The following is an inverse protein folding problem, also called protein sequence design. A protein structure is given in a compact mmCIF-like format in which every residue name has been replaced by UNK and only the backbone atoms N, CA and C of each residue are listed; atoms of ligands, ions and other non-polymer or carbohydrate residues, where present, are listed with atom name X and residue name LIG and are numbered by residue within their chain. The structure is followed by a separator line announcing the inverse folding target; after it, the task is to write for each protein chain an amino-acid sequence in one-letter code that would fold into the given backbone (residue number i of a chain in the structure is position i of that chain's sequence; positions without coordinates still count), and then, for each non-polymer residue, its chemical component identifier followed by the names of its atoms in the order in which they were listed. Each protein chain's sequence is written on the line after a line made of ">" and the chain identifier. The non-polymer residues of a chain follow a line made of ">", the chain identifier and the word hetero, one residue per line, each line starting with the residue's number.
data_IF_491541727639
#
_entry.id   IF_491541727639
#
_cell.length_a   1.000
_cell.length_b   1.000
_cell.length_c   1.000
_cell.angle_alpha   90.00
_cell.angle_beta   90.00
_cell.angle_gamma   90.00
#
_symmetry.space_group_name_H-M   'P 1'
#
loop_
_entity.id
_entity.type
_entity.pdbx_description
1 polymer ?
#
# COMPACT_ATOMS: atom_id res chain seq x y z
N UNK A 1 74.43 -21.95 -28.79
CA UNK A 1 75.45 -21.97 -28.71
C UNK A 1 75.27 -23.42 -29.53
N UNK A 2 76.28 -23.60 -30.53
CA UNK A 2 76.74 -24.73 -31.20
C UNK A 2 77.56 -25.64 -30.51
N UNK A 3 76.82 -26.75 -30.41
CA UNK A 3 77.53 -28.19 -29.55
C UNK A 3 78.98 -28.20 -29.79
N UNK A 4 80.10 -28.59 -29.26
CA UNK A 4 81.33 -28.32 -29.97
C UNK A 4 81.50 -29.86 -29.79
N UNK A 5 81.86 -30.38 -31.33
CA UNK A 5 82.03 -31.85 -31.27
C UNK A 5 83.38 -32.15 -31.15
N UNK A 6 83.60 -33.05 -29.84
CA UNK A 6 84.39 -33.45 -29.00
C UNK A 6 84.89 -34.53 -29.37
N UNK A 7 86.17 -35.21 -30.26
CA UNK A 7 86.70 -36.16 -30.29
C UNK A 7 86.63 -37.62 -29.45
N UNK A 8 85.82 -38.34 -29.40
CA UNK A 8 85.33 -39.23 -27.91
C UNK A 8 86.70 -40.04 -27.26
N UNK A 9 87.48 -39.98 -28.53
CA UNK A 9 88.74 -41.50 -27.92
C UNK A 9 89.86 -40.79 -28.73
N UNK A 10 91.13 -40.75 -28.63
CA UNK A 10 92.24 -40.44 -29.60
C UNK A 10 92.50 -41.13 -30.80
N UNK A 11 92.18 -39.95 -31.70
CA UNK A 11 92.11 -40.75 -33.27
C UNK A 11 94.08 -40.71 -33.95
N UNK A 12 94.78 -41.01 -33.53
CA UNK A 12 95.91 -41.56 -34.17
C UNK A 12 96.17 -41.69 -35.28
N UNK A 13 97.63 -40.86 -35.56
CA UNK A 13 98.09 -40.09 -36.84
C UNK A 13 98.34 -41.16 -37.49
N UNK A 14 98.63 -40.93 -38.65
CA UNK A 14 98.93 -42.07 -39.98
C UNK A 14 100.34 -42.63 -39.88
N UNK A 15 101.43 -41.67 -39.35
CA UNK A 15 102.52 -41.64 -38.90
C UNK A 15 102.81 -42.68 -37.96
N UNK A 16 101.97 -42.42 -36.72
CA UNK A 16 102.36 -43.58 -35.29
C UNK A 16 101.52 -45.21 -35.46
N UNK A 17 100.81 -45.18 -36.88
CA UNK A 17 100.91 -46.52 -37.57
C UNK A 17 101.90 -47.25 -38.66
N UNK A 18 102.18 -46.13 -39.28
CA UNK A 18 103.17 -46.52 -39.93
C UNK A 18 104.80 -46.02 -39.96
N UNK A 19 105.76 -46.27 -38.65
CA UNK A 19 106.58 -45.74 -37.97
C UNK A 19 108.32 -46.05 -39.11
N UNK A 20 107.87 -47.21 -40.30
CA UNK A 20 108.62 -47.06 -41.38
C UNK A 20 108.69 -46.08 -42.23
N UNK A 21 107.86 -44.55 -42.46
CA UNK A 21 108.05 -44.12 -43.24
C UNK A 21 108.99 -42.91 -43.18
N UNK A 22 109.99 -42.42 -43.61
CA UNK A 22 110.79 -41.11 -43.31
C UNK A 22 110.43 -40.43 -42.51
N UNK A 23 110.89 -39.59 -41.51
CA UNK A 23 110.46 -38.66 -40.60
C UNK A 23 110.77 -36.88 -41.54
N UNK A 24 111.29 -37.15 -42.80
CA UNK A 24 110.76 -35.67 -43.91
C UNK A 24 109.74 -36.10 -44.74
N UNK A 25 108.84 -37.00 -44.79
CA UNK A 25 107.93 -37.20 -45.56
C UNK A 25 106.92 -37.05 -44.66
N UNK A 26 106.75 -37.64 -43.18
CA UNK A 26 106.07 -37.41 -42.12
C UNK A 26 105.45 -36.15 -42.14
N UNK A 27 106.58 -35.19 -41.79
CA UNK A 27 106.71 -33.52 -41.65
C UNK A 27 105.76 -33.06 -43.25
N UNK A 28 106.61 -33.23 -44.42
CA UNK A 28 106.12 -32.58 -45.86
C UNK A 28 104.91 -33.05 -46.05
N UNK A 29 104.25 -34.28 -45.80
CA UNK A 29 102.93 -34.59 -45.89
C UNK A 29 101.43 -34.80 -44.95
N UNK A 30 102.66 -33.81 -43.44
CA UNK A 30 101.52 -33.91 -42.91
C UNK A 30 101.22 -35.32 -41.85
N UNK A 31 101.86 -35.65 -42.23
CA UNK A 31 101.51 -37.49 -41.52
C UNK A 31 100.99 -37.61 -39.58
N UNK A 32 101.49 -36.47 -39.44
CA UNK A 32 101.66 -36.14 -38.10
C UNK A 32 100.10 -36.12 -37.13
N UNK A 33 99.08 -35.56 -37.98
CA UNK A 33 97.90 -35.20 -37.44
C UNK A 33 97.48 -36.07 -36.78
N UNK A 34 97.26 -36.02 -35.42
CA UNK A 34 96.42 -36.67 -33.93
C UNK A 34 95.37 -35.58 -33.66
N UNK A 35 94.58 -36.53 -33.54
CA UNK A 35 93.20 -35.64 -32.74
C UNK A 35 93.07 -36.08 -31.26
N UNK A 36 93.67 -35.14 -30.53
CA UNK A 36 93.08 -36.06 -29.42
C UNK A 36 91.91 -36.09 -28.32
N UNK A 37 91.96 -36.46 -27.31
CA UNK A 37 90.70 -37.09 -26.70
C UNK A 37 90.13 -35.60 -26.33
N UNK A 38 88.99 -35.63 -26.34
CA UNK A 38 88.08 -34.38 -25.86
C UNK A 38 88.70 -33.20 -27.25
N UNK A 39 89.37 -33.10 -27.34
CA UNK A 39 89.55 -32.06 -28.64
C UNK A 39 88.78 -31.59 -29.45
N UNK A 40 88.43 -30.65 -30.03
CA UNK A 40 87.58 -29.62 -31.07
C UNK A 40 87.89 -30.62 -32.36
N UNK A 41 86.48 -31.42 -32.74
CA UNK A 41 86.36 -32.04 -34.40
C UNK A 41 85.47 -30.70 -34.90
N UNK A 42 86.49 -29.81 -35.69
CA UNK A 42 85.68 -28.64 -37.08
C UNK A 42 85.99 -29.29 -38.12
N UNK A 43 85.16 -28.71 -39.01
CA UNK A 43 85.32 -28.93 -40.36
C UNK A 43 86.48 -28.56 -40.98
N UNK A 44 87.83 -27.94 -40.30
CA UNK A 44 89.49 -27.84 -40.71
C UNK A 44 89.64 -29.20 -40.37
N UNK A 45 89.34 -29.83 -39.28
CA UNK A 45 90.28 -31.48 -38.98
C UNK A 45 89.66 -31.97 -39.87
N UNK A 46 88.72 -32.18 -39.97
CA UNK A 46 88.29 -33.35 -41.18
C UNK A 46 88.81 -32.73 -42.61
N UNK A 47 88.84 -31.52 -43.15
CA UNK A 47 89.84 -31.27 -44.23
C UNK A 47 91.07 -31.73 -44.42
N UNK A 48 91.77 -30.76 -43.28
CA UNK A 48 93.38 -31.75 -43.09
C UNK A 48 93.65 -33.18 -43.50
N UNK A 49 92.61 -33.93 -42.72
CA UNK A 49 92.58 -34.81 -42.77
C UNK A 49 92.09 -35.46 -44.31
N UNK A 50 91.30 -34.88 -44.88
CA UNK A 50 91.02 -35.36 -46.67
C UNK A 50 92.11 -34.64 -47.65
N UNK A 51 92.59 -34.00 -47.03
CA UNK A 51 93.73 -33.41 -48.01
C UNK A 51 94.88 -34.19 -47.54
N UNK A 52 95.43 -35.25 -46.36
CA UNK A 52 96.67 -35.57 -46.04
C UNK A 52 96.02 -36.72 -47.16
N UNK A 53 94.63 -37.28 -47.32
CA UNK A 53 94.39 -38.80 -48.20
C UNK A 53 94.69 -38.57 -49.76
N UNK A 54 93.86 -37.33 -50.20
CA UNK A 54 94.75 -36.39 -51.70
C UNK A 54 95.87 -36.71 -51.84
N UNK A 55 97.02 -36.00 -50.90
CA UNK A 55 98.30 -35.72 -51.06
C UNK A 55 99.06 -37.38 -51.18
N UNK A 56 98.60 -37.84 -50.49
CA UNK A 56 99.18 -39.22 -50.15
C UNK A 56 98.84 -40.13 -51.26
N UNK A 57 97.95 -39.95 -52.03
CA UNK A 57 97.44 -41.00 -53.51
C UNK A 57 98.37 -39.98 -54.75
N UNK A 58 98.21 -39.02 -54.96
CA UNK A 58 99.61 -38.27 -55.34
C UNK A 58 101.06 -38.79 -55.54
N UNK A 59 101.34 -39.08 -54.44
CA UNK A 59 102.67 -39.35 -53.73
C UNK A 59 103.00 -40.63 -53.70
N UNK A 60 102.34 -41.79 -54.04
CA UNK A 60 102.01 -42.79 -53.82
C UNK A 60 102.83 -43.22 -54.84
N UNK A 61 102.59 -43.16 -56.17
CA UNK A 61 102.92 -43.49 -57.57
C UNK A 61 104.64 -43.13 -57.71
N UNK A 62 104.84 -42.29 -56.68
CA UNK A 62 106.25 -41.48 -57.08
C UNK A 62 107.72 -41.86 -55.13
N UNK A 63 106.61 -42.85 -54.68
CA UNK A 63 107.81 -42.77 -53.32
C UNK A 63 107.42 -43.97 -52.73
N UNK A 64 108.31 -44.82 -52.93
CA UNK A 64 107.76 -46.37 -52.33
C UNK A 64 107.81 -46.55 -50.98
N UNK A 65 108.05 -45.61 -50.16
CA UNK A 65 107.81 -45.60 -48.67
C UNK A 65 106.36 -45.55 -48.59
N UNK A 66 105.28 -44.90 -48.73
CA UNK A 66 104.04 -44.72 -49.59
C UNK A 66 103.28 -45.89 -49.87
N UNK A 67 102.93 -47.03 -48.61
CA UNK A 67 102.29 -48.30 -49.21
C UNK A 67 100.70 -47.84 -49.52
N UNK A 68 99.65 -48.41 -50.34
CA UNK A 68 98.66 -48.48 -50.24
C UNK A 68 98.15 -48.86 -49.03
N UNK A 69 97.93 -48.85 -47.63
CA UNK A 69 98.27 -49.11 -46.33
C UNK A 69 98.08 -48.24 -45.60
N UNK A 70 98.97 -47.51 -45.91
CA UNK A 70 99.07 -45.47 -45.56
C UNK A 70 97.81 -45.33 -46.15
N UNK A 71 97.96 -45.28 -47.08
CA UNK A 71 96.54 -44.96 -47.92
C UNK A 71 95.46 -45.37 -47.01
N UNK A 72 95.03 -46.02 -46.89
CA UNK A 72 93.95 -46.85 -46.39
C UNK A 72 94.26 -46.36 -44.66
N UNK A 73 94.96 -46.13 -44.03
CA UNK A 73 94.79 -45.88 -42.94
C UNK A 73 94.39 -44.38 -43.06
N UNK A 74 95.19 -43.53 -43.77
CA UNK A 74 94.71 -42.20 -44.09
C UNK A 74 92.95 -41.89 -44.33
N UNK A 75 92.35 -42.69 -44.73
CA UNK A 75 91.52 -43.02 -45.19
C UNK A 75 90.37 -43.35 -44.37
N UNK A 76 90.60 -44.29 -43.46
CA UNK A 76 89.87 -44.93 -42.14
C UNK A 76 90.01 -43.91 -40.78
N UNK A 77 91.31 -42.97 -40.59
CA UNK A 77 91.47 -41.98 -39.96
C UNK A 77 89.93 -40.62 -40.62
N UNK A 78 89.72 -40.15 -41.73
CA UNK A 78 89.02 -39.43 -42.70
C UNK A 78 87.86 -40.51 -42.14
N UNK A 79 87.33 -41.29 -42.09
CA UNK A 79 85.87 -42.26 -42.40
C UNK A 79 85.47 -42.11 -40.74
N UNK A 80 86.31 -42.45 -40.03
CA UNK A 80 86.28 -41.82 -38.07
C UNK A 80 86.02 -40.64 -37.87
N UNK A 81 86.75 -39.61 -38.60
CA UNK A 81 86.43 -37.94 -38.23
C UNK A 81 84.75 -37.76 -38.90
N UNK A 82 84.56 -38.23 -39.83
CA UNK A 82 83.34 -38.21 -40.49
C UNK A 82 82.09 -38.74 -40.06
N UNK A 83 82.26 -39.81 -38.91
CA UNK A 83 81.54 -40.87 -38.65
C UNK A 83 81.03 -39.90 -36.70
N UNK A 84 81.81 -39.48 -36.44
CA UNK A 84 81.73 -38.83 -35.32
C UNK A 84 80.90 -37.26 -35.17
N UNK A 85 81.42 -36.71 -36.41
CA UNK A 85 80.71 -35.66 -36.78
C UNK A 85 79.06 -35.65 -37.21
N UNK A 86 79.10 -37.08 -38.32
CA UNK A 86 77.45 -37.24 -38.65
C UNK A 86 76.59 -37.73 -37.10
N UNK A 87 76.95 -38.56 -36.59
CA UNK A 87 76.50 -38.59 -35.07
C UNK A 87 76.56 -37.92 -34.25
N UNK A 88 76.85 -36.50 -34.37
CA UNK A 88 76.88 -35.51 -33.49
C UNK A 88 75.43 -34.83 -33.97
N UNK A 89 75.57 -34.36 -35.40
CA UNK A 89 74.53 -33.48 -36.30
C UNK A 89 73.11 -34.78 -35.79
N UNK A 90 73.20 -36.02 -35.91
CA UNK A 90 72.01 -36.45 -35.53
C UNK A 90 71.28 -36.61 -34.03
N UNK A 91 72.71 -36.30 -33.68
CA UNK A 91 71.33 -35.89 -31.96
C UNK A 91 70.90 -34.73 -32.07
N UNK A 92 71.85 -34.01 -32.44
CA UNK A 92 71.18 -32.56 -32.02
C UNK A 92 69.54 -32.70 -32.86
N UNK A 93 69.60 -32.97 -34.29
CA UNK A 93 68.11 -33.01 -34.82
C UNK A 93 67.30 -33.79 -33.31
N UNK A 94 67.63 -35.30 -33.37
CA UNK A 94 66.74 -35.68 -32.41
C UNK A 94 66.17 -34.87 -31.14
N UNK A 95 67.09 -34.18 -30.73
CA UNK A 95 66.72 -33.16 -29.30
C UNK A 95 66.07 -31.97 -29.91
N UNK A 96 65.90 -31.51 -31.27
CA UNK A 96 65.26 -30.71 -32.27
C UNK A 96 63.32 -31.32 -32.03
N UNK A 97 63.53 -32.69 -32.53
CA UNK A 97 62.29 -33.31 -32.65
C UNK A 97 61.54 -33.39 -31.54
N UNK A 98 62.73 -33.66 -30.70
CA UNK A 98 61.93 -33.97 -29.24
C UNK A 98 61.30 -32.87 -28.40
N UNK A 99 61.85 -31.24 -28.52
CA UNK A 99 61.57 -30.06 -28.25
C UNK A 99 60.26 -29.98 -28.92
N UNK A 100 60.17 -29.99 -30.31
CA UNK A 100 59.26 -29.33 -31.07
C UNK A 100 57.91 -30.16 -30.60
N UNK A 101 57.89 -31.86 -30.39
CA UNK A 101 56.55 -32.54 -29.77
C UNK A 101 56.50 -32.48 -28.40
N UNK A 102 57.17 -31.66 -27.59
CA UNK A 102 56.92 -31.47 -26.14
C UNK A 102 56.21 -30.11 -26.32
N UNK A 103 56.65 -29.06 -27.50
CA UNK A 103 56.24 -27.82 -27.83
C UNK A 103 54.15 -28.09 -28.22
N UNK A 104 54.24 -29.24 -29.12
CA UNK A 104 52.67 -29.49 -29.91
C UNK A 104 51.89 -29.70 -28.53
N UNK A 105 52.52 -30.49 -27.68
CA UNK A 105 51.33 -31.60 -25.86
C UNK A 105 51.09 -29.87 -25.39
N UNK A 106 52.13 -28.77 -25.37
CA UNK A 106 51.67 -27.76 -24.44
C UNK A 106 50.82 -26.97 -25.54
N UNK A 107 50.72 -26.62 -27.07
CA UNK A 107 49.85 -26.47 -27.76
C UNK A 107 48.40 -26.97 -27.57
N UNK A 108 48.66 -28.38 -27.32
CA UNK A 108 47.31 -29.06 -27.54
C UNK A 108 46.88 -28.83 -26.26
N UNK A 109 47.01 -29.18 -25.49
CA UNK A 109 46.90 -28.26 -23.69
C UNK A 109 46.65 -27.18 -23.39
N UNK A 110 47.14 -25.92 -24.59
CA UNK A 110 46.69 -24.59 -24.25
C UNK A 110 45.24 -24.52 -25.30
N UNK A 111 44.87 -24.90 -25.85
CA UNK A 111 43.78 -25.04 -27.45
C UNK A 111 42.42 -26.22 -26.43
N UNK A 112 43.01 -27.03 -25.57
CA UNK A 112 41.96 -27.33 -24.48
C UNK A 112 41.38 -26.56 -23.53
N UNK A 113 42.31 -25.56 -22.66
CA UNK A 113 42.29 -24.82 -21.81
C UNK A 113 40.84 -23.43 -22.36
N UNK A 114 41.23 -23.29 -23.82
CA UNK A 114 40.54 -22.46 -24.02
C UNK A 114 39.06 -22.95 -24.43
N UNK A 115 39.14 -23.74 -25.00
CA UNK A 115 38.03 -24.32 -25.34
C UNK A 115 36.96 -24.45 -24.05
N UNK A 116 37.62 -24.82 -22.96
CA UNK A 116 36.96 -24.88 -21.56
C UNK A 116 36.81 -23.64 -20.90
N UNK A 117 37.47 -22.88 -21.76
CA UNK A 117 37.41 -21.24 -21.19
C UNK A 117 35.83 -20.35 -22.16
N UNK A 118 35.83 -21.25 -23.11
CA UNK A 118 34.81 -20.30 -24.22
C UNK A 118 33.70 -21.07 -23.67
N UNK A 119 33.64 -22.51 -23.52
CA UNK A 119 31.98 -22.85 -22.94
C UNK A 119 31.93 -22.32 -21.47
N UNK A 120 32.46 -22.01 -20.94
CA UNK A 120 32.21 -21.30 -19.43
C UNK A 120 31.79 -19.91 -19.86
N UNK A 121 32.50 -19.37 -20.69
CA UNK A 121 32.00 -17.87 -21.25
C UNK A 121 30.52 -17.97 -21.96
N UNK A 122 30.19 -18.99 -22.79
CA UNK A 122 28.85 -18.96 -23.18
C UNK A 122 27.54 -19.85 -22.40
N UNK A 123 28.03 -20.40 -21.44
CA UNK A 123 27.20 -20.47 -20.30
C UNK A 123 27.04 -19.77 -19.39
N UNK A 124 28.12 -19.10 -19.23
CA UNK A 124 27.80 -17.05 -18.45
C UNK A 124 26.95 -15.92 -19.24
N UNK A 125 27.01 -16.13 -20.16
CA UNK A 125 26.03 -15.40 -21.11
C UNK A 125 24.79 -15.83 -20.87
N UNK A 126 24.33 -17.54 -21.01
CA UNK A 126 23.16 -17.53 -21.42
C UNK A 126 22.32 -17.39 -20.03
N UNK A 127 23.19 -17.58 -18.81
CA UNK A 127 23.16 -17.10 -17.26
C UNK A 127 22.46 -15.57 -17.18
N UNK A 128 23.41 -14.94 -17.76
CA UNK A 128 22.85 -13.19 -18.13
C UNK A 128 21.34 -12.73 -18.76
N UNK A 129 21.44 -13.61 -19.61
CA UNK A 129 20.30 -13.37 -20.77
C UNK A 129 18.75 -13.99 -19.53
N UNK A 130 19.17 -15.18 -19.22
CA UNK A 130 17.82 -15.68 -18.04
C UNK A 130 17.58 -14.27 -17.05
N UNK A 131 18.40 -14.13 -16.92
CA UNK A 131 18.22 -13.07 -15.32
C UNK A 131 17.67 -11.62 -16.10
N UNK A 132 18.26 -11.00 -17.28
CA UNK A 132 17.52 -10.15 -17.40
C UNK A 132 16.48 -10.42 -18.06
N UNK A 133 15.83 -11.66 -18.59
CA UNK A 133 14.48 -11.74 -18.69
C UNK A 133 13.26 -11.82 -17.55
N UNK A 134 14.34 -12.58 -16.17
CA UNK A 134 13.69 -12.27 -15.31
C UNK A 134 13.52 -11.05 -14.33
N UNK A 135 14.20 -10.32 -14.45
CA UNK A 135 14.48 -8.65 -14.53
C UNK A 135 12.72 -7.99 -15.09
N UNK A 136 13.14 -7.97 -16.40
CA UNK A 136 12.34 -7.83 -17.31
C UNK A 136 10.73 -8.38 -16.62
N UNK A 137 10.66 -9.32 -16.62
CA UNK A 137 8.90 -9.90 -15.44
C UNK A 137 8.93 -9.27 -14.14
N UNK A 138 9.96 -9.18 -13.77
CA UNK A 138 9.44 -8.36 -12.61
C UNK A 138 9.03 -7.19 -12.30
N UNK A 139 9.84 -6.32 -13.41
CA UNK A 139 9.29 -4.98 -13.68
C UNK A 139 7.55 -4.56 -14.14
N UNK A 140 7.81 -5.43 -14.97
CA UNK A 140 6.31 -5.56 -15.49
C UNK A 140 4.91 -6.14 -14.19
N UNK A 141 5.59 -6.88 -13.49
CA UNK A 141 4.70 -7.01 -12.52
C UNK A 141 4.74 -6.05 -10.93
N UNK A 142 6.04 -5.12 -11.15
CA UNK A 142 5.80 -4.35 -10.23
C UNK A 142 5.38 -2.69 -10.89
N UNK A 143 5.02 -2.56 -11.72
CA UNK A 143 4.00 -1.70 -13.06
C UNK A 143 2.78 -2.24 -12.46
N UNK A 144 2.44 -3.45 -13.27
CA UNK A 144 0.49 -4.26 -12.47
C UNK A 144 0.13 -3.86 -11.75
N UNK A 145 1.63 -3.81 -10.11
CA UNK A 145 0.68 -3.70 -8.48
C UNK A 145 0.70 -2.39 -8.43
N UNK A 146 1.34 -1.71 -9.23
CA UNK A 146 1.66 -0.06 -8.58
C UNK A 146 -0.19 0.34 -9.29
N UNK A 147 -0.88 0.49 -10.52
CA UNK A 147 -1.67 0.38 -11.60
C UNK A 147 -2.86 0.06 -10.47
N UNK A 148 -2.46 -1.34 -9.85
CA UNK A 148 -3.83 -2.12 -8.64
C UNK A 148 -3.96 -1.41 -7.33
N UNK A 149 -2.67 -0.63 -6.86
CA UNK A 149 -2.66 0.14 -5.66
C UNK A 149 -3.80 1.61 -5.88
N UNK A 150 -2.99 2.19 -6.86
CA UNK A 150 -4.09 3.38 -7.56
C UNK A 150 -5.31 3.26 -7.62
N UNK A 151 -5.65 1.84 -7.90
CA UNK A 151 -7.25 1.80 -8.34
C UNK A 151 -8.27 1.76 -6.68
N UNK A 152 -7.60 0.68 -5.82
CA UNK A 152 -7.39 0.72 -4.69
C UNK A 152 -8.11 1.45 -4.15
N UNK A 153 -6.51 2.65 -4.02
CA UNK A 153 -7.15 3.95 -3.65
C UNK A 153 -8.03 4.85 -3.99
N UNK A 154 -8.33 4.77 -5.51
CA UNK A 154 -9.68 5.65 -5.98
C UNK A 154 -10.83 5.08 -5.45
N UNK A 155 -10.91 3.70 -5.19
CA UNK A 155 -11.78 3.31 -4.65
C UNK A 155 -12.25 3.40 -3.06
N UNK A 156 -11.09 3.53 -2.40
CA UNK A 156 -11.24 4.01 -0.59
C UNK A 156 -11.90 5.45 -1.18
N UNK A 157 -11.07 6.77 -1.36
CA UNK A 157 -11.69 7.85 -1.86
C UNK A 157 -13.04 7.94 -2.06
N UNK A 158 -13.59 6.82 -3.42
CA UNK A 158 -14.79 6.69 -3.52
C UNK A 158 -15.93 6.34 -2.36
N UNK A 159 -15.61 6.10 -1.75
CA UNK A 159 -16.10 5.08 -0.80
C UNK A 159 -16.08 6.35 0.84
N UNK A 160 -15.24 6.86 1.06
CA UNK A 160 -15.14 8.24 1.52
C UNK A 160 -16.39 8.95 1.74
N UNK A 161 -16.11 9.34 0.38
CA UNK A 161 -17.06 10.36 -0.12
C UNK A 161 -18.29 10.00 -0.08
N UNK A 162 -18.85 8.52 -0.32
CA UNK A 162 -20.00 7.90 0.09
C UNK A 162 -20.21 7.78 1.47
N UNK A 163 -19.33 7.59 2.51
CA UNK A 163 -19.80 7.64 3.95
C UNK A 163 -20.05 9.35 4.39
N UNK A 164 -19.36 10.27 4.04
CA UNK A 164 -19.56 11.55 4.45
C UNK A 164 -21.16 11.92 3.83
N UNK A 165 -21.49 11.58 2.92
CA UNK A 165 -22.83 12.04 1.76
C UNK A 165 -23.99 11.33 3.10
N UNK A 166 -23.80 10.13 3.79
CA UNK A 166 -24.39 8.89 4.19
C UNK A 166 -24.73 10.00 5.47
N UNK A 167 -23.51 10.05 5.88
CA UNK A 167 -23.54 10.97 7.37
C UNK A 167 -24.75 12.19 7.49
N UNK A 168 -24.19 12.90 6.38
CA UNK A 168 -25.58 14.21 6.35
C UNK A 168 -26.57 14.30 6.15
N UNK A 169 -27.00 13.04 5.55
CA UNK A 169 -28.55 12.29 5.23
C UNK A 169 -28.82 12.13 6.07
N UNK A 170 -28.15 11.27 7.40
CA UNK A 170 -29.01 10.34 8.36
C UNK A 170 -28.90 12.01 9.47
N UNK A 171 -27.80 13.06 9.48
CA UNK A 171 -28.01 14.16 10.36
C UNK A 171 -29.06 14.88 9.88
N UNK A 172 -29.31 14.99 8.85
CA UNK A 172 -30.91 15.21 8.16
C UNK A 172 -32.05 14.70 8.06
N UNK A 173 -31.90 13.52 8.25
CA UNK A 173 -33.44 12.83 8.89
C UNK A 173 -33.21 12.86 10.29
N UNK A 174 -32.62 12.98 10.86
CA UNK A 174 -32.16 12.97 12.68
C UNK A 174 -32.99 14.42 12.39
N UNK A 175 -32.80 15.96 12.24
CA UNK A 175 -32.89 17.24 12.22
C UNK A 175 -34.65 16.93 11.99
N UNK A 176 -35.06 16.84 10.92
CA UNK A 176 -36.10 16.22 10.42
C UNK A 176 -37.35 15.81 10.93
N UNK A 177 -36.99 14.53 11.63
CA UNK A 177 -37.56 14.06 12.82
C UNK A 177 -37.27 14.62 13.64
N UNK A 178 -36.76 15.11 14.41
CA UNK A 178 -36.78 15.83 15.59
C UNK A 178 -37.66 17.02 15.35
N UNK A 179 -37.98 18.04 14.58
CA UNK A 179 -38.47 18.68 14.32
C UNK A 179 -40.43 18.22 14.17
N UNK A 180 -40.27 17.48 13.14
CA UNK A 180 -41.94 16.68 13.32
C UNK A 180 -42.35 16.36 14.74
N UNK A 181 -41.18 15.30 15.47
CA UNK A 181 -41.60 14.77 16.86
C UNK A 181 -42.28 16.78 17.47
N UNK A 182 -41.24 17.42 17.33
CA UNK A 182 -41.52 18.43 18.41
C UNK A 182 -42.77 18.78 17.60
N UNK A 183 -43.31 19.81 16.26
CA UNK A 183 -44.60 19.71 15.93
C UNK A 183 -46.02 19.06 16.39
N UNK A 184 -45.89 17.42 16.38
CA UNK A 184 -46.79 17.03 16.89
C UNK A 184 -47.19 17.00 18.57
N UNK A 185 -45.68 17.04 19.58
CA UNK A 185 -45.84 17.34 21.00
C UNK A 185 -46.77 18.83 20.93
N UNK A 186 -46.59 19.53 20.02
CA UNK A 186 -47.15 21.28 20.52
C UNK A 186 -48.34 21.17 19.91
N UNK A 187 -48.70 19.91 18.78
CA UNK A 187 -50.62 20.08 18.43
C UNK A 187 -51.26 19.33 19.49
N UNK A 188 -50.53 18.02 20.15
CA UNK A 188 -51.15 17.08 21.38
C UNK A 188 -51.49 18.16 22.46
N UNK A 189 -50.30 19.23 22.89
CA UNK A 189 -50.78 19.87 23.82
C UNK A 189 -51.86 20.87 23.46
N UNK A 190 -52.17 21.09 22.35
CA UNK A 190 -53.05 22.73 21.71
C UNK A 190 -54.60 21.70 21.75
N UNK A 191 -54.64 20.36 21.38
CA UNK A 191 -56.13 19.75 21.69
C UNK A 191 -56.51 19.04 23.16
N UNK A 192 -55.15 18.84 23.82
CA UNK A 192 -55.61 18.38 24.99
C UNK A 192 -55.90 19.47 25.69
N UNK A 193 -55.44 21.15 25.70
CA UNK A 193 -56.04 22.22 26.01
C UNK A 193 -57.54 22.65 25.27
N UNK A 194 -58.13 21.89 23.61
CA UNK A 194 -59.04 22.46 23.34
C UNK A 194 -60.18 20.93 24.30
N UNK A 195 -59.68 19.98 24.46
CA UNK A 195 -60.93 18.99 25.00
C UNK A 195 -61.10 19.25 26.81
N UNK A 196 -60.04 20.35 27.51
CA UNK A 196 -60.17 20.70 28.67
C UNK A 196 -61.16 21.96 28.94
N UNK A 197 -61.48 22.65 27.44
CA UNK A 197 -62.77 23.33 27.30
C UNK A 197 -64.03 22.87 27.40
N UNK A 198 -64.50 21.65 26.59
CA UNK A 198 -65.34 20.50 26.47
C UNK A 198 -66.58 20.39 27.57
N UNK A 199 -66.01 20.58 28.59
CA UNK A 199 -67.14 20.66 30.05
C UNK A 199 -67.90 22.14 30.04
N UNK A 200 -67.46 23.18 30.04
CA UNK A 200 -67.34 24.88 29.96
C UNK A 200 -68.77 24.80 28.91
N UNK A 201 -68.32 24.01 27.83
CA UNK A 201 -69.53 24.14 26.70
C UNK A 201 -70.58 23.37 27.04
N UNK A 202 -70.51 22.15 28.00
CA UNK A 202 -71.78 21.35 28.16
C UNK A 202 -72.65 22.21 29.33
N UNK A 203 -71.84 23.29 30.19
CA UNK A 203 -72.27 23.46 31.19
C UNK A 203 -72.89 25.15 30.74
N UNK A 204 -72.58 25.63 29.75
CA UNK A 204 -73.00 26.73 28.94
C UNK A 204 -74.23 26.37 28.52
N UNK A 205 -74.66 25.06 27.33
CA UNK A 205 -75.53 24.97 27.02
C UNK A 205 -76.51 24.47 27.82
N UNK A 206 -76.32 23.67 29.06
CA UNK A 206 -77.87 23.70 30.17
C UNK A 206 -77.72 24.62 30.61
N UNK A 207 -77.12 25.53 31.04
CA UNK A 207 -76.69 27.12 31.65
C UNK A 207 -78.33 27.99 30.70
N UNK A 208 -77.85 28.34 29.43
CA UNK A 208 -78.87 28.56 28.50
C UNK A 208 -80.26 27.67 28.31
N UNK A 209 -80.54 26.66 28.61
CA UNK A 209 -81.55 25.67 28.74
C UNK A 209 -82.22 26.13 29.26
N UNK A 210 -81.92 26.13 30.62
CA UNK A 210 -82.76 26.76 32.20
C UNK A 210 -83.06 27.84 31.81
N UNK A 211 -81.80 28.82 31.62
CA UNK A 211 -82.65 30.46 31.38
C UNK A 211 -83.65 30.73 30.33
N UNK A 212 -83.43 29.90 29.33
CA UNK A 212 -85.17 30.16 28.22
C UNK A 212 -86.32 29.43 28.86
N UNK A 213 -86.01 28.14 29.68
CA UNK A 213 -87.48 27.89 30.45
C UNK A 213 -87.68 28.99 31.61
N UNK A 214 -86.56 29.60 32.20
CA UNK A 214 -87.43 30.27 33.14
C UNK A 214 -87.65 31.54 32.54
N UNK A 215 -87.27 32.24 31.99
CA UNK A 215 -88.12 33.16 30.44
C UNK A 215 -89.01 32.94 30.57
N UNK A 216 -89.25 32.14 29.74
CA UNK A 216 -91.01 31.63 29.25
C UNK A 216 -92.16 31.49 30.13
N UNK A 217 -91.46 31.05 31.52
CA UNK A 217 -92.34 30.30 32.94
C UNK A 217 -92.81 32.30 33.43
N UNK A 218 -91.70 33.23 33.44
CA UNK A 218 -92.01 33.92 34.11
C UNK A 218 -92.91 35.38 33.74
N UNK A 219 -92.47 34.92 32.07
CA UNK A 219 -93.39 35.37 31.13
C UNK A 219 -95.08 35.27 30.80
N UNK A 220 -95.40 34.18 31.19
CA UNK A 220 -96.81 33.69 31.46
C UNK A 220 -97.30 33.64 32.81
N UNK A 221 -96.24 33.96 34.20
CA UNK A 221 -97.16 33.84 35.26
C UNK A 221 -97.80 35.75 35.45
N UNK A 222 -98.93 35.81 34.99
CA UNK A 222 -99.21 37.06 35.17
C UNK A 222 -100.76 37.53 36.58
N UNK A 223 -100.43 36.13 36.93
CA UNK A 223 -100.91 36.34 38.73
C UNK A 223 -100.14 36.77 39.98
N UNK A 224 -100.86 37.45 40.94
CA UNK A 224 -100.32 37.93 42.61
C UNK A 224 -99.80 36.67 43.46
N UNK A 225 -99.06 35.56 42.66
CA UNK A 225 -98.61 35.12 43.43
C UNK A 225 -96.84 34.67 42.92
N UNK A 226 -95.96 35.46 43.70
CA UNK A 226 -94.81 35.48 43.25
C UNK A 226 -94.34 34.05 42.91
N UNK A 227 -94.31 34.02 41.78
CA UNK A 227 -93.10 32.57 40.79
C UNK A 227 -91.64 32.32 41.57
N UNK A 228 -91.31 31.44 42.28
CA UNK A 228 -90.17 31.23 42.50
C UNK A 228 -89.55 30.69 41.55
N UNK A 229 -88.57 30.67 40.72
CA UNK A 229 -88.17 30.09 39.80
C UNK A 229 -87.14 28.97 40.24
N UNK A 230 -87.75 27.58 39.71
CA UNK A 230 -87.05 26.37 40.63
C UNK A 230 -85.32 26.56 40.17
N UNK A 231 -84.43 26.36 40.98
CA UNK A 231 -83.36 26.80 41.01
C UNK A 231 -82.02 24.86 40.34
N UNK A 232 -81.35 25.27 39.48
CA UNK A 232 -80.97 24.29 38.48
C UNK A 232 -80.57 23.48 39.51
N UNK A 233 -80.48 21.98 39.80
CA UNK A 233 -80.07 20.89 40.60
C UNK A 233 -78.99 20.36 39.51
N UNK A 234 -77.97 21.19 39.72
CA UNK A 234 -76.28 20.25 39.15
C UNK A 234 -75.77 19.89 39.82
N UNK A 235 -75.50 18.77 39.14
CA UNK A 235 -74.44 17.79 40.24
C UNK A 235 -73.23 18.70 40.23
N UNK A 236 -73.04 19.02 41.79
CA UNK A 236 -71.71 19.78 42.23
C UNK A 236 -72.58 21.18 42.29
N UNK A 237 -72.01 21.61 44.01
CA UNK A 237 -72.45 22.85 44.20
C UNK A 237 -71.32 23.79 43.45
N UNK A 238 -71.71 24.91 42.82
CA UNK A 238 -70.64 25.99 42.71
C UNK A 238 -70.16 26.98 43.55
N UNK A 239 -70.35 26.36 45.07
CA UNK A 239 -69.52 26.45 46.09
C UNK A 239 -68.51 26.47 45.94
N UNK A 240 -67.65 25.13 45.43
CA UNK A 240 -66.03 24.89 45.23
C UNK A 240 -65.51 26.48 44.31
N UNK A 241 -66.30 26.66 43.38
CA UNK A 241 -66.05 27.85 42.22
C UNK A 241 -65.97 28.94 42.71
N UNK A 242 -67.15 29.67 43.73
CA UNK A 242 -66.90 30.59 44.61
C UNK A 242 -65.97 30.58 45.50
N UNK A 243 -65.98 29.48 46.65
CA UNK A 243 -64.90 29.35 47.54
C UNK A 243 -63.49 29.62 46.89
N UNK A 244 -63.04 29.17 45.89
CA UNK A 244 -62.02 29.68 45.10
C UNK A 244 -61.33 30.63 44.97
N UNK A 245 -62.35 31.40 44.94
CA UNK A 245 -62.55 33.25 44.40
C UNK A 245 -62.12 34.02 45.91
N UNK A 246 -62.42 33.26 46.77
CA UNK A 246 -62.47 34.06 47.97
C UNK A 246 -60.97 33.57 48.31
N UNK A 247 -60.04 34.52 49.20
CA UNK A 247 -58.89 34.04 50.08
C UNK A 247 -59.44 34.29 51.74
N UNK A 248 -58.95 32.83 52.07
CA UNK A 248 -59.64 32.53 53.60
C UNK A 248 -60.84 31.83 53.43
N UNK A 249 -61.41 31.34 55.23
CA UNK A 249 -61.91 30.65 55.41
C UNK A 249 -63.21 31.31 55.86
N UNK A 250 -63.53 32.46 54.32
CA UNK A 250 -65.48 33.61 54.68
C UNK A 250 -65.94 32.33 54.41
N UNK A 251 -67.38 32.33 54.85
CA UNK A 251 -68.42 31.52 54.64
C UNK A 251 -69.11 32.38 53.72
N UNK A 252 -69.66 31.32 52.74
CA UNK A 252 -70.60 32.03 51.46
C UNK A 252 -71.68 31.91 52.37
N UNK A 253 -72.61 32.86 52.68
CA UNK A 253 -73.57 32.92 52.61
C UNK A 253 -74.81 32.00 51.99
N UNK A 254 -75.15 30.81 53.20
CA UNK A 254 -76.73 30.34 52.22
C UNK A 254 -77.86 31.13 52.11
N UNK A 255 -77.90 31.69 51.43
CA UNK A 255 -79.19 32.97 51.06
C UNK A 255 -80.19 32.52 50.11
N UNK A 256 -81.61 32.52 50.27
CA UNK A 256 -82.47 32.08 49.43
C UNK A 256 -82.32 33.55 48.22
N UNK A 257 -81.99 33.37 47.43
CA UNK A 257 -81.63 34.41 46.04
C UNK A 257 -83.46 35.09 45.89
N UNK A 258 -83.84 36.49 46.56
CA UNK A 258 -84.31 36.88 46.31
C UNK A 258 -84.05 37.71 44.81
N UNK A 259 -84.49 37.79 43.60
CA UNK A 259 -84.57 38.83 43.31
C UNK A 259 -83.72 38.93 42.01
N UNK A 260 -82.35 38.06 42.18
CA UNK A 260 -81.50 38.07 41.19
C UNK A 260 -81.80 37.01 40.36
N UNK A 261 -83.02 36.29 40.31
CA UNK A 261 -83.00 35.05 39.42
C UNK A 261 -83.93 35.57 38.46
N UNK A 262 -84.70 37.29 38.36
CA UNK A 262 -85.74 37.61 38.07
C UNK A 262 -84.98 38.27 36.78
N UNK A 263 -83.77 38.28 36.09
CA UNK A 263 -82.82 39.22 35.82
C UNK A 263 -82.93 38.51 34.17
N UNK A 264 -83.44 38.45 33.14
CA UNK A 264 -82.99 37.80 31.98
C UNK A 264 -82.09 38.80 31.66
N UNK A 265 -80.97 37.96 30.54
CA UNK A 265 -79.70 38.39 30.05
C UNK A 265 -79.76 39.74 29.36
N UNK A 266 -80.61 40.03 29.17
CA UNK A 266 -80.86 41.95 28.62
C UNK A 266 -81.19 42.95 29.93
N UNK A 267 -81.27 42.58 31.49
CA UNK A 267 -81.56 43.66 32.20
C UNK A 267 -80.65 43.03 33.02
N UNK A 268 -79.42 42.49 33.69
CA UNK A 268 -78.32 42.62 34.56
C UNK A 268 -77.87 43.71 34.78
N UNK A 269 -78.14 44.49 35.26
CA UNK A 269 -77.50 45.65 35.63
C UNK A 269 -76.31 45.63 36.29
N UNK A 270 -75.58 45.40 35.59
CA UNK A 270 -73.84 45.10 36.02
C UNK A 270 -73.21 46.13 36.64
N UNK A 271 -73.60 47.27 36.97
CA UNK A 271 -73.47 48.70 37.47
C UNK A 271 -73.70 48.41 39.10
N UNK A 272 -74.50 47.00 39.16
CA UNK A 272 -74.62 47.49 41.01
C UNK A 272 -74.13 46.02 41.71
N UNK A 273 -73.40 45.37 40.33
CA UNK A 273 -72.61 44.25 41.21
C UNK A 273 -71.53 44.44 42.39
N UNK A 274 -72.18 43.67 43.38
CA UNK A 274 -71.06 43.17 43.89
C UNK A 274 -70.26 42.18 44.36
N UNK A 275 -69.36 42.01 45.59
CA UNK A 275 -68.17 40.82 45.26
C UNK A 275 -69.31 39.86 45.78
N UNK A 276 -70.38 39.73 46.66
CA UNK A 276 -71.19 38.51 47.34
C UNK A 276 -72.49 38.27 46.29
N UNK A 277 -72.63 39.58 45.83
CA UNK A 277 -73.65 39.26 44.23
C UNK A 277 -73.33 38.46 43.42
N UNK A 278 -71.93 38.59 42.75
CA UNK A 278 -70.70 37.98 41.86
C UNK A 278 -70.98 36.26 42.55
N UNK A 279 -70.47 36.03 43.76
CA UNK A 279 -70.31 34.76 44.25
C UNK A 279 -71.41 33.79 44.25
N UNK A 280 -72.70 34.80 44.36
CA UNK A 280 -74.10 34.17 44.18
C UNK A 280 -73.96 33.75 42.70
N UNK A 281 -74.13 34.50 42.01
CA UNK A 281 -74.27 34.25 40.22
C UNK A 281 -73.33 33.66 40.01
N UNK A 282 -71.97 32.89 40.52
CA UNK A 282 -71.27 31.84 40.33
C UNK A 282 -71.33 30.61 40.41
N UNK A 283 -72.17 30.30 42.24
CA UNK A 283 -72.78 29.21 42.53
C UNK A 283 -74.16 29.08 42.20
N UNK A 284 -74.90 29.79 41.90
CA UNK A 284 -76.24 29.73 41.09
C UNK A 284 -76.24 29.57 39.31
N UNK A 285 -75.57 29.83 38.76
CA UNK A 285 -75.16 29.76 37.77
C UNK A 285 -73.87 28.37 37.16
N UNK A 286 -73.37 27.98 38.72
CA UNK A 286 -72.38 27.26 38.45
C UNK A 286 -70.86 27.71 37.38
N UNK A 287 -71.00 28.56 37.43
CA UNK A 287 -69.89 29.17 36.45
C UNK A 287 -69.22 30.18 36.97
N UNK A 288 -68.29 30.00 36.74
CA UNK A 288 -66.93 31.17 36.98
C UNK A 288 -66.48 32.74 36.46
N UNK A 289 -67.47 32.36 34.98
CA UNK A 289 -67.58 33.10 34.47
C UNK A 289 -66.32 33.81 33.92
N UNK A 290 -65.03 33.05 34.18
CA UNK A 290 -63.67 33.31 33.74
C UNK A 290 -62.98 34.08 34.64
N UNK A 291 -63.84 34.43 35.91
CA UNK A 291 -63.19 35.09 37.02
C UNK A 291 -62.16 34.30 37.71
N UNK A 292 -61.14 34.70 38.24
CA UNK A 292 -59.72 34.20 38.36
C UNK A 292 -59.95 35.08 39.88
N UNK A 293 -59.36 34.47 40.57
CA UNK A 293 -58.83 35.21 42.41
C UNK A 293 -58.52 36.48 42.56
N UNK A 294 -57.22 36.18 41.90
CA UNK A 294 -56.71 37.99 41.73
C UNK A 294 -57.26 39.14 40.99
N UNK A 295 -58.39 38.80 40.22
CA UNK A 295 -59.17 39.85 39.81
C UNK A 295 -60.14 40.71 40.82
N UNK A 296 -59.56 42.02 39.94
CA UNK A 296 -60.36 42.91 41.04
C UNK A 296 -62.03 43.22 40.50
N UNK A 297 -62.64 43.40 41.41
CA UNK A 297 -63.89 43.93 41.77
C UNK A 297 -64.38 44.40 40.24
N UNK A 298 -64.06 45.14 39.78
CA UNK A 298 -64.64 46.15 38.60
C UNK A 298 -63.54 44.80 37.03
N UNK A 299 -62.86 44.29 37.20
CA UNK A 299 -62.34 42.63 36.17
C UNK A 299 -63.40 42.16 36.19
N UNK A 300 -64.06 41.46 37.46
CA UNK A 300 -65.18 40.72 37.75
C UNK A 300 -66.56 41.03 36.77
N UNK A 301 -66.98 41.94 37.23
CA UNK A 301 -68.42 42.73 36.89
C UNK A 301 -68.16 42.64 35.13
N UNK A 302 -66.99 43.14 34.82
CA UNK A 302 -66.94 43.56 33.26
C UNK A 302 -66.50 41.85 32.52
N UNK A 303 -65.97 40.58 32.95
CA UNK A 303 -66.54 39.25 32.64
C UNK A 303 -67.75 39.01 32.67
N UNK A 304 -68.32 39.07 33.83
CA UNK A 304 -69.81 38.45 33.60
C UNK A 304 -70.79 39.57 32.81
N UNK A 305 -70.59 41.11 32.41
CA UNK A 305 -70.85 41.92 31.72
C UNK A 305 -71.08 41.10 29.67
N UNK A 306 -69.23 41.10 29.87
CA UNK A 306 -69.07 40.54 28.58
C UNK A 306 -69.62 39.00 28.57
N UNK A 307 -69.67 38.46 29.03
CA UNK A 307 -70.87 36.52 29.15
C UNK A 307 -72.39 37.20 29.34
N UNK A 308 -72.88 37.69 29.37
CA UNK A 308 -73.93 37.97 29.82
C UNK A 308 -74.49 38.68 27.97
N UNK A 309 -73.34 39.49 27.63
CA UNK A 309 -73.83 40.25 26.69
C UNK A 309 -72.96 39.12 25.35
N UNK A 310 -72.39 38.51 25.13
CA UNK A 310 -71.56 37.73 24.17
C UNK A 310 -72.98 36.67 24.13
N UNK A 311 -73.72 36.59 25.00
CA UNK A 311 -75.00 35.61 24.30
C UNK A 311 -75.85 36.36 23.73
N UNK A 312 -76.04 37.78 23.33
CA UNK A 312 -76.99 38.20 22.50
C UNK A 312 -76.67 38.45 21.17
N UNK A 313 -75.03 37.98 21.01
CA UNK A 313 -74.34 38.19 19.05
C UNK A 313 -74.53 36.49 18.70
N UNK A 314 -74.66 35.79 19.26
CA UNK A 314 -75.20 34.07 18.40
C UNK A 314 -75.78 34.13 17.94
#
# INVERSE_FOLDING_TARGET
>A
MAEVIRAPFVIASVASFHPNIPTPLVTKLSLDLEVPRDSEITPVTVKRAEDIVRVLKSTRDHEESITEDVVQTAKDQVHTLRDITSQSKFRDITGVDARLDRIDVRLDTMEGRLNSVETRLNSMETRLDSMETRLGSMETRLDSMEIRLDSVETRLASMEGRLVSLDQKVAQAHTESQHQMKTITDTLARMEARLGLLPQIGARQDNFAIMSRNERQLRTNTGSVRYAAPQKVIVGDGLELAQGLVRGNVAIPDVPVGEVGSVLSAMIDTSELDHAKILRLIRFYNQDFGIQATDVLATRVQKIANYVTGFNNV
#
